data_IF_998929979063
#
_entry.id   IF_998929979063
#
_cell.length_a   1.000
_cell.length_b   1.000
_cell.length_c   1.000
_cell.angle_alpha   90.00
_cell.angle_beta   90.00
_cell.angle_gamma   90.00
#
_symmetry.space_group_name_H-M   'P 1'
#
loop_
_entity.id
_entity.type
_entity.pdbx_description
1 polymer ?
#
# COMPACT_ATOMS: atom_id res chain seq x y z
N UNK A 1 1.47 -2.60 -23.36
CA UNK A 1 2.36 -3.12 -22.08
C UNK A 1 3.64 -3.32 -23.02
N UNK A 2 4.25 -2.29 -22.71
CA UNK A 2 5.74 -2.33 -23.03
C UNK A 2 6.83 -2.43 -21.57
N UNK A 3 7.29 -3.70 -21.60
CA UNK A 3 8.16 -4.32 -20.97
C UNK A 3 9.20 -2.73 -20.32
N UNK A 4 9.16 -2.60 -19.14
CA UNK A 4 10.21 -1.50 -19.19
C UNK A 4 11.43 -1.27 -19.71
N UNK A 5 11.18 0.16 -20.49
CA UNK A 5 12.35 0.16 -22.21
C UNK A 5 13.30 -0.19 -21.13
N UNK A 6 14.33 -0.78 -22.07
CA UNK A 6 15.79 -1.06 -21.51
C UNK A 6 16.30 -1.68 -20.77
N UNK A 7 15.27 -2.79 -19.66
CA UNK A 7 15.78 -3.43 -18.96
C UNK A 7 16.23 -5.03 -19.32
N UNK A 8 17.46 -5.46 -18.59
CA UNK A 8 17.94 -6.48 -18.92
C UNK A 8 16.60 -8.16 -18.58
N UNK A 9 16.38 -8.41 -19.26
CA UNK A 9 15.29 -9.71 -18.44
C UNK A 9 16.12 -11.00 -18.45
N UNK A 10 17.51 -11.23 -18.96
CA UNK A 10 17.99 -12.77 -18.85
C UNK A 10 18.85 -12.18 -18.18
N UNK A 11 18.91 -13.43 -17.11
CA UNK A 11 20.24 -13.43 -16.15
C UNK A 11 20.67 -14.54 -16.30
N UNK A 12 22.43 -14.88 -15.96
CA UNK A 12 22.71 -16.26 -15.89
C UNK A 12 23.26 -16.23 -14.42
N UNK A 13 23.04 -17.55 -13.46
CA UNK A 13 23.87 -17.61 -12.48
C UNK A 13 24.23 -18.53 -12.06
N UNK A 14 24.74 -19.20 -10.82
CA UNK A 14 25.27 -20.45 -10.66
C UNK A 14 26.55 -21.11 -11.11
N UNK A 15 27.31 -22.11 -10.63
CA UNK A 15 29.12 -22.26 -10.69
C UNK A 15 28.94 -22.64 -12.73
N UNK A 16 30.42 -21.61 -13.11
CA UNK A 16 30.31 -21.69 -14.35
C UNK A 16 29.01 -21.25 -15.27
N UNK A 17 27.56 -20.44 -14.94
CA UNK A 17 26.34 -19.75 -15.69
C UNK A 17 25.59 -20.73 -16.17
N UNK A 18 25.73 -22.16 -15.55
CA UNK A 18 24.55 -23.23 -16.38
C UNK A 18 23.33 -22.55 -15.85
N UNK A 19 22.98 -21.78 -15.15
CA UNK A 19 21.20 -21.64 -14.64
C UNK A 19 21.13 -20.48 -15.16
N UNK A 20 20.28 -20.06 -15.70
CA UNK A 20 19.33 -18.51 -16.48
C UNK A 20 18.21 -18.56 -15.53
N UNK A 21 18.13 -17.08 -15.38
CA UNK A 21 16.30 -16.94 -15.24
C UNK A 21 16.05 -15.36 -15.93
N UNK A 22 14.48 -15.82 -16.45
CA UNK A 22 14.37 -14.90 -17.53
C UNK A 22 13.15 -14.19 -16.86
N UNK A 23 12.61 -12.95 -16.70
CA UNK A 23 11.74 -12.17 -16.28
C UNK A 23 10.72 -11.81 -17.11
N UNK A 24 9.87 -12.65 -16.98
CA UNK A 24 8.47 -12.35 -17.57
C UNK A 24 7.28 -11.41 -17.03
N UNK A 25 7.13 -10.54 -18.09
CA UNK A 25 6.20 -9.39 -17.73
C UNK A 25 4.33 -9.97 -18.29
N UNK A 26 3.72 -9.03 -17.51
CA UNK A 26 2.04 -8.87 -18.18
C UNK A 26 1.30 -10.44 -17.79
N UNK A 27 1.40 -10.88 -16.66
CA UNK A 27 0.60 -11.54 -16.14
C UNK A 27 -0.56 -10.69 -15.68
N UNK A 28 -1.98 -11.23 -15.77
CA UNK A 28 -3.13 -11.24 -15.84
C UNK A 28 -3.30 -9.94 -16.51
N UNK A 29 -2.41 -9.41 -18.06
CA UNK A 29 -2.68 -7.88 -18.69
C UNK A 29 -4.28 -7.37 -19.40
N UNK A 30 -4.83 -8.48 -19.48
CA UNK A 30 -6.21 -7.78 -19.66
C UNK A 30 -6.98 -7.61 -18.35
N UNK A 31 -7.23 -8.04 -17.35
CA UNK A 31 -7.60 -7.50 -15.91
C UNK A 31 -6.76 -6.14 -15.26
N UNK A 32 -5.20 -6.36 -15.53
CA UNK A 32 -4.78 -5.54 -14.86
C UNK A 32 -4.62 -3.86 -15.77
N UNK A 33 -4.81 -4.45 -16.90
CA UNK A 33 -5.50 -3.21 -17.98
C UNK A 33 -6.68 -2.78 -17.47
N UNK A 34 -7.54 -3.04 -17.48
CA UNK A 34 -8.86 -2.28 -17.19
C UNK A 34 -8.89 -1.52 -15.61
N UNK A 35 -7.78 -2.56 -14.83
CA UNK A 35 -7.91 -2.02 -12.93
C UNK A 35 -7.43 -0.54 -13.24
N UNK A 36 -6.13 -0.42 -14.10
CA UNK A 36 -5.22 0.61 -14.59
C UNK A 36 -6.28 1.69 -15.26
N UNK A 37 -7.57 1.48 -15.75
CA UNK A 37 -8.39 2.68 -16.80
C UNK A 37 -9.41 2.54 -15.53
N UNK A 38 -9.83 2.09 -15.14
CA UNK A 38 -10.33 2.51 -14.05
C UNK A 38 -9.89 3.46 -12.93
N UNK A 39 -8.42 2.92 -12.56
CA UNK A 39 -7.70 4.08 -11.47
C UNK A 39 -7.29 5.22 -12.75
N UNK A 40 -7.27 5.27 -13.90
CA UNK A 40 -7.70 6.88 -14.35
C UNK A 40 -8.89 7.50 -14.47
N UNK A 41 -9.71 7.23 -14.35
CA UNK A 41 -11.15 7.42 -14.17
C UNK A 41 -11.34 7.44 -12.81
N UNK A 42 -10.47 7.02 -11.90
CA UNK A 42 -10.47 7.18 -10.71
C UNK A 42 -9.31 8.69 -10.47
N UNK A 43 -8.90 9.29 -11.57
CA UNK A 43 -8.15 10.41 -10.86
C UNK A 43 -8.49 11.34 -11.63
N UNK A 44 -9.70 11.20 -12.50
CA UNK A 44 -10.86 12.48 -12.83
C UNK A 44 -11.89 13.47 -11.60
N UNK A 45 -12.83 12.65 -10.74
CA UNK A 45 -13.60 12.55 -9.53
C UNK A 45 -13.25 12.84 -8.23
N UNK A 46 -11.71 13.35 -7.61
CA UNK A 46 -11.02 13.26 -6.76
C UNK A 46 -11.05 14.42 -5.73
N UNK A 47 -11.35 14.47 -4.58
CA UNK A 47 -11.79 15.59 -3.52
C UNK A 47 -10.18 16.66 -3.39
N UNK A 48 -9.05 15.67 -3.77
CA UNK A 48 -7.74 17.04 -3.90
C UNK A 48 -6.41 16.38 -4.79
N UNK A 49 -5.93 16.99 -4.98
CA UNK A 49 -4.52 17.01 -5.54
C UNK A 49 -4.01 15.83 -4.99
N UNK A 50 -3.48 15.49 -3.84
CA UNK A 50 -3.14 14.75 -3.79
C UNK A 50 -3.83 12.96 -3.96
N UNK A 51 -4.85 13.56 -3.91
CA UNK A 51 -5.45 11.57 -4.16
C UNK A 51 -5.56 11.90 -5.75
N UNK A 52 -5.67 12.52 -6.55
CA UNK A 52 -5.45 12.44 -7.93
C UNK A 52 -3.99 11.76 -8.11
N UNK A 53 -2.62 12.21 -7.53
CA UNK A 53 -1.75 11.27 -7.89
C UNK A 53 -1.92 10.35 -7.22
N UNK A 54 -2.48 10.00 -5.77
CA UNK A 54 -2.47 8.40 -5.87
C UNK A 54 -3.12 7.50 -6.87
N UNK A 55 -3.90 7.78 -7.62
CA UNK A 55 -4.78 6.86 -8.48
C UNK A 55 -4.23 7.14 -9.71
N UNK A 56 -3.45 7.99 -10.02
CA UNK A 56 -2.44 8.29 -11.37
C UNK A 56 -1.14 7.43 -11.12
N UNK A 57 -0.64 7.23 -9.97
CA UNK A 57 0.70 6.53 -9.43
C UNK A 57 0.19 4.84 -9.34
N UNK A 58 -0.92 4.17 -9.12
CA UNK A 58 -1.79 3.39 -9.14
C UNK A 58 -1.80 2.52 -10.57
N UNK A 59 -2.09 3.47 -11.47
CA UNK A 59 -2.60 3.45 -12.83
C UNK A 59 -1.14 3.06 -13.13
N UNK A 60 -0.34 4.01 -13.26
CA UNK A 60 1.37 3.85 -13.66
C UNK A 60 1.80 2.32 -13.28
N UNK A 61 1.65 1.96 -12.22
CA UNK A 61 1.77 0.61 -11.37
C UNK A 61 1.53 -0.02 -12.15
N UNK A 62 0.06 -0.59 -12.09
CA UNK A 62 -1.03 -1.57 -12.99
C UNK A 62 -0.51 -1.42 -14.82
N UNK A 63 0.02 -0.15 -15.24
CA UNK A 63 -0.03 -0.59 -16.52
C UNK A 63 1.96 -0.77 -16.89
N UNK A 64 2.38 -0.25 -16.06
CA UNK A 64 4.02 -0.77 -16.31
C UNK A 64 4.69 -2.06 -15.33
N UNK A 65 4.12 -2.31 -14.25
CA UNK A 65 4.19 -3.72 -13.24
C UNK A 65 5.43 -2.86 -12.05
N UNK A 66 5.14 -1.90 -12.18
CA UNK A 66 7.14 -1.65 -11.48
C UNK A 66 6.42 -0.84 -10.11
N UNK A 67 6.67 -1.92 -8.91
CA UNK A 67 6.50 -1.49 -7.59
C UNK A 67 7.03 -0.06 -7.00
N UNK A 68 7.58 0.46 -7.82
CA UNK A 68 7.94 1.81 -7.49
C UNK A 68 6.98 2.89 -7.16
N UNK A 69 6.38 2.90 -8.82
CA UNK A 69 5.12 3.80 -8.89
C UNK A 69 3.59 3.13 -7.76
N UNK A 70 3.88 2.20 -7.19
CA UNK A 70 2.91 1.75 -6.47
C UNK A 70 3.29 2.09 -4.69
N UNK A 71 5.08 2.50 -4.46
CA UNK A 71 5.10 2.59 -3.42
C UNK A 71 5.19 4.45 -3.05
N UNK A 72 5.25 4.70 -4.42
CA UNK A 72 5.19 6.48 -4.55
C UNK A 72 3.46 6.88 -4.53
N UNK A 73 2.75 5.74 -4.60
CA UNK A 73 0.84 5.82 -4.66
C UNK A 73 0.76 5.95 -3.10
N UNK A 74 1.33 4.97 -2.33
CA UNK A 74 1.61 5.04 -0.85
C UNK A 74 1.85 6.32 -0.03
N UNK A 75 3.15 6.72 -0.69
CA UNK A 75 3.58 7.93 -0.24
C UNK A 75 2.20 8.74 0.07
N UNK A 76 1.72 9.21 -0.73
CA UNK A 76 0.86 10.33 -1.40
C UNK A 76 -0.32 9.72 -0.02
N UNK A 77 -0.57 8.78 -0.20
CA UNK A 77 -1.98 7.61 0.72
C UNK A 77 -1.47 8.29 1.78
N UNK A 78 -0.40 8.20 2.33
CA UNK A 78 0.06 8.07 3.54
C UNK A 78 -0.23 9.53 4.45
N UNK A 79 0.29 11.02 3.60
CA UNK A 79 0.39 12.54 3.26
C UNK A 79 -1.46 12.54 3.46
N UNK A 80 -2.03 11.93 2.56
CA UNK A 80 -3.06 12.48 2.50
C UNK A 80 -4.38 11.90 3.90
N UNK A 81 -4.88 13.20 4.83
CA UNK A 81 -5.23 12.95 6.16
C UNK A 81 -6.51 13.67 5.68
N UNK A 82 -7.38 12.99 6.95
CA UNK A 82 -8.89 13.77 6.77
C UNK A 82 -9.71 13.49 5.56
N UNK A 83 -9.81 12.29 4.78
CA UNK A 83 -10.53 12.02 3.93
C UNK A 83 -11.82 11.53 4.19
N UNK A 84 -12.80 12.33 3.28
CA UNK A 84 -14.22 11.49 3.59
C UNK A 84 -14.28 10.01 3.56
N UNK A 85 -13.77 9.86 2.45
CA UNK A 85 -13.56 8.24 1.46
C UNK A 85 -12.40 7.67 1.48
N UNK A 86 -11.90 6.39 2.29
CA UNK A 86 -10.54 6.03 2.42
C UNK A 86 -10.85 4.91 0.92
N UNK A 87 -9.34 4.82 0.20
CA UNK A 87 -9.01 3.70 -0.79
C UNK A 87 -8.05 3.35 -1.12
N UNK A 88 -7.64 1.82 -1.11
CA UNK A 88 -6.46 1.07 -1.37
C UNK A 88 -6.34 0.07 -2.44
N UNK A 89 -5.98 -0.17 -3.04
CA UNK A 89 -5.76 -1.04 -3.96
C UNK A 89 -4.53 -1.65 -4.24
N UNK A 90 -3.83 -3.00 -4.27
CA UNK A 90 -2.91 -3.66 -5.53
C UNK A 90 -2.85 -4.81 -4.56
N UNK A 91 -1.50 -5.29 -4.86
CA UNK A 91 -1.33 -6.41 -4.24
C UNK A 91 -0.50 -6.42 -2.84
N UNK A 92 -1.46 -6.84 -1.88
CA UNK A 92 -0.79 -6.15 -0.17
C UNK A 92 -0.22 -7.13 0.74
N UNK A 93 -1.41 -7.94 0.61
CA UNK A 93 -0.32 -8.71 2.29
C UNK A 93 -0.01 -10.82 1.33
N UNK A 94 1.32 -10.79 2.13
CA UNK A 94 1.97 -11.84 1.87
C UNK A 94 1.40 -13.00 2.46
N UNK A 95 0.38 -13.34 3.24
CA UNK A 95 -0.22 -14.25 4.21
C UNK A 95 -0.45 -15.46 3.60
N UNK A 96 -0.51 -15.74 2.26
CA UNK A 96 -0.91 -16.63 1.25
C UNK A 96 -0.18 -17.49 0.44
N UNK A 97 1.00 -16.88 0.68
CA UNK A 97 1.96 -16.73 -0.02
C UNK A 97 2.98 -18.45 0.77
N UNK A 98 3.23 -19.56 0.95
CA UNK A 98 3.83 -19.87 1.25
C UNK A 98 5.67 -19.54 1.75
N UNK A 99 6.00 -19.09 1.20
CA UNK A 99 7.49 -18.43 1.27
C UNK A 99 7.22 -16.82 1.52
N UNK A 100 6.21 -16.37 1.88
CA UNK A 100 5.85 -14.87 1.90
C UNK A 100 6.06 -14.00 1.49
N UNK A 101 7.14 -13.42 0.05
CA UNK A 101 7.21 -12.96 -0.65
C UNK A 101 6.64 -12.52 -1.60
N UNK A 102 5.74 -13.25 -2.15
CA UNK A 102 4.32 -12.92 -3.16
C UNK A 102 3.09 -12.41 -2.33
N UNK A 103 2.71 -11.43 -2.69
CA UNK A 103 1.71 -10.35 -1.86
C UNK A 103 0.22 -10.93 -3.11
N UNK A 104 -0.79 -10.70 -2.37
CA UNK A 104 -1.98 -11.43 -2.95
C UNK A 104 -2.65 -10.01 -3.11
N UNK A 105 -3.59 -10.16 -4.20
CA UNK A 105 -4.47 -8.66 -4.79
C UNK A 105 -5.86 -8.54 -2.99
N UNK A 106 -5.82 -7.31 -3.38
CA UNK A 106 -6.59 -6.43 -2.27
C UNK A 106 -7.02 -4.98 -2.31
N UNK A 107 -8.22 -5.15 -2.53
CA UNK A 107 -8.90 -3.47 -2.92
C UNK A 107 -10.12 -3.24 -1.88
N UNK A 108 -10.17 -2.05 -1.31
CA UNK A 108 -11.36 -1.60 -0.97
C UNK A 108 -11.20 0.18 -1.07
N UNK A 109 -12.69 0.27 -0.27
CA UNK A 109 -13.31 1.53 -0.38
C UNK A 109 -14.39 1.32 0.23
N UNK A 110 -14.25 2.44 1.50
CA UNK A 110 -14.91 3.04 2.21
C UNK A 110 -15.05 3.97 3.03
N UNK A 111 -16.59 4.60 3.72
CA UNK A 111 -16.54 6.02 4.33
C UNK A 111 -16.25 5.89 5.50
N UNK A 112 -15.29 7.04 5.64
CA UNK A 112 -14.74 7.48 7.27
C UNK A 112 -15.96 7.93 8.20
N UNK A 113 -15.86 7.02 9.02
CA UNK A 113 -17.07 6.88 10.27
C UNK A 113 -16.63 7.96 11.36
N UNK A 114 -17.12 9.55 11.11
CA UNK A 114 -15.87 10.55 12.10
C UNK A 114 -16.35 10.46 13.56
N UNK A 115 -17.81 9.83 13.65
CA UNK A 115 -17.82 9.62 15.35
C UNK A 115 -17.25 8.85 15.94
N UNK A 116 -17.09 7.42 15.27
CA UNK A 116 -16.30 6.12 16.06
C UNK A 116 -14.56 6.64 16.07
N UNK A 117 -14.73 7.47 14.81
CA UNK A 117 -12.70 7.42 14.53
C UNK A 117 -12.75 9.25 15.84
N UNK A 118 -13.34 10.03 16.26
CA UNK A 118 -13.15 10.42 17.27
C UNK A 118 -12.83 9.59 18.52
N UNK A 119 -13.29 8.44 18.91
CA UNK A 119 -12.82 7.76 19.90
C UNK A 119 -11.27 7.13 19.80
N UNK A 120 -10.61 7.74 18.54
CA UNK A 120 -9.21 6.60 18.49
C UNK A 120 -8.38 7.83 18.88
N UNK A 121 -8.64 9.37 18.57
CA UNK A 121 -7.91 10.43 19.19
C UNK A 121 -6.91 10.50 20.44
N UNK A 122 -7.45 10.30 21.54
CA UNK A 122 -7.25 9.67 22.47
C UNK A 122 -5.86 9.29 22.84
N UNK A 123 -6.26 7.57 22.46
CA UNK A 123 -5.20 6.69 22.34
C UNK A 123 -4.40 6.96 20.93
N UNK A 124 -4.42 7.19 20.38
CA UNK A 124 -3.33 7.94 19.36
C UNK A 124 -2.46 9.18 19.80
N UNK A 125 -2.71 9.69 20.38
CA UNK A 125 -2.60 11.12 21.40
C UNK A 125 -1.80 10.79 22.23
N UNK A 126 -1.61 9.29 23.15
CA UNK A 126 -0.61 8.96 23.99
C UNK A 126 -0.18 7.63 23.23
N UNK A 127 0.01 7.56 22.38
CA UNK A 127 0.45 6.42 22.03
C UNK A 127 2.53 6.52 22.31
N UNK A 128 3.02 7.27 22.15
CA UNK A 128 4.13 7.87 22.45
C UNK A 128 4.42 7.26 23.69
N UNK A 129 3.53 7.38 24.68
CA UNK A 129 3.36 6.50 26.52
C UNK A 129 3.23 5.82 26.32
N UNK A 130 2.04 4.85 25.14
CA UNK A 130 2.52 2.90 25.34
C UNK A 130 3.46 2.87 24.71
N UNK A 131 4.33 3.11 23.76
CA UNK A 131 5.04 2.57 23.24
C UNK A 131 6.16 2.72 24.26
N UNK A 132 6.64 3.70 25.04
CA UNK A 132 7.44 3.64 25.68
C UNK A 132 7.75 2.63 26.99
N UNK A 133 6.33 1.58 27.20
CA UNK A 133 5.73 0.47 28.01
C UNK A 133 6.41 -0.65 27.70
N UNK A 134 6.60 -0.55 26.04
CA UNK A 134 7.07 -2.06 25.24
C UNK A 134 8.01 -2.79 26.26
N UNK A 135 8.50 -3.88 26.15
CA UNK A 135 9.18 -4.67 26.73
C UNK A 135 10.95 -4.76 25.91
N UNK A 136 10.54 -3.97 24.58
CA UNK A 136 11.29 -4.22 23.84
C UNK A 136 12.79 -2.97 24.09
N UNK A 137 12.89 -2.38 24.96
CA UNK A 137 13.34 -0.89 25.34
C UNK A 137 13.90 0.10 24.06
N UNK A 138 14.20 1.44 23.91
CA UNK A 138 14.59 2.55 23.19
C UNK A 138 15.42 2.21 22.18
N UNK A 139 16.53 1.20 22.38
CA UNK A 139 17.47 1.08 21.14
C UNK A 139 16.92 0.28 19.84
N UNK A 140 15.63 -0.68 20.33
CA UNK A 140 14.62 -1.31 19.48
C UNK A 140 13.15 -0.61 18.77
N UNK A 141 13.34 0.79 19.28
CA UNK A 141 12.39 1.33 18.73
C UNK A 141 12.79 2.40 17.58
N UNK A 142 11.81 3.26 17.02
CA UNK A 142 11.79 4.08 16.15
C UNK A 142 12.91 5.36 16.51
N UNK A 143 13.56 5.99 15.80
CA UNK A 143 14.18 7.21 16.50
C UNK A 143 13.15 8.19 16.26
N UNK A 144 12.39 8.17 15.65
CA UNK A 144 11.32 9.45 15.56
C UNK A 144 9.91 8.53 15.81
N UNK A 145 9.02 9.11 16.32
CA UNK A 145 7.53 8.39 16.59
C UNK A 145 6.90 9.53 15.23
N UNK A 146 6.38 8.70 14.45
CA UNK A 146 5.45 9.34 13.36
C UNK A 146 3.96 8.94 13.96
N UNK A 147 3.40 9.79 14.23
CA UNK A 147 1.97 9.86 14.63
C UNK A 147 1.28 9.22 13.40
N UNK A 148 0.65 8.15 13.75
CA UNK A 148 -0.05 7.25 12.71
C UNK A 148 -1.78 7.84 12.40
N UNK A 149 -2.55 7.84 11.07
CA UNK A 149 -3.23 8.27 11.02
C UNK A 149 -4.47 6.88 11.85
N UNK A 150 -5.38 7.14 12.26
CA UNK A 150 -6.40 5.86 12.77
C UNK A 150 -7.86 6.17 12.83
N UNK A 151 -8.55 5.72 11.71
CA UNK A 151 -9.21 6.08 11.05
C UNK A 151 -10.78 4.71 11.39
N UNK A 152 -11.64 4.73 11.75
CA UNK A 152 -12.95 3.78 11.71
C UNK A 152 -13.67 3.76 10.61
N UNK A 153 -13.70 3.12 9.75
CA UNK A 153 -14.20 2.84 7.94
C UNK A 153 -15.50 2.27 8.26
N UNK A 154 -16.62 2.75 7.55
CA UNK A 154 -17.64 1.71 7.18
C UNK A 154 -17.27 1.41 5.72
N UNK A 155 -17.28 0.46 5.57
CA UNK A 155 -17.00 -0.41 4.23
C UNK A 155 -17.95 -0.78 3.43
N UNK A 156 -17.65 0.20 2.15
CA UNK A 156 -18.60 0.23 0.55
C UNK A 156 -17.99 -1.52 0.13
N UNK A 157 -17.24 -1.14 -0.21
CA UNK A 157 -16.61 -3.03 -1.11
C UNK A 157 -14.79 -3.17 -0.15
N UNK A 158 -15.01 -4.50 -0.47
CA UNK A 158 -13.62 -5.05 0.03
C UNK A 158 -13.51 -6.38 -1.15
N UNK A 159 -12.33 -6.22 -2.02
CA UNK A 159 -12.47 -7.06 -2.78
C UNK A 159 -10.70 -7.98 -2.26
N UNK A 160 -11.01 -8.87 -1.62
CA UNK A 160 -10.08 -10.02 -1.50
C UNK A 160 -10.93 -11.23 -0.55
N UNK A 161 -9.84 -12.18 -0.49
CA UNK A 161 -10.51 -13.73 -0.18
C UNK A 161 -11.22 -13.04 1.01
N UNK A 162 -10.54 -12.37 1.89
CA UNK A 162 -11.34 -12.71 3.12
C UNK A 162 -11.46 -11.12 3.54
N UNK A 163 -12.48 -10.77 5.08
CA UNK A 163 -12.66 -9.37 5.38
C UNK A 163 -11.77 -9.13 6.31
N UNK A 164 -10.87 -8.80 6.49
CA UNK A 164 -10.54 -8.01 7.83
C UNK A 164 -11.33 -7.60 8.79
N UNK A 165 -10.92 -7.07 10.03
CA UNK A 165 -11.92 -6.37 10.84
C UNK A 165 -10.77 -5.23 11.36
N UNK A 166 -9.80 -5.01 10.64
CA UNK A 166 -8.85 -3.76 10.46
C UNK A 166 -7.66 -3.93 10.35
N UNK A 167 -6.86 -2.80 9.47
CA UNK A 167 -5.52 -2.84 9.00
C UNK A 167 -4.50 -2.13 9.18
N UNK A 168 -3.91 -2.21 8.92
CA UNK A 168 -2.28 -1.69 9.56
C UNK A 168 -1.54 -1.53 8.18
N UNK A 169 -1.56 -0.19 7.61
CA UNK A 169 -1.02 -0.42 5.58
C UNK A 169 -0.41 1.35 5.99
N UNK A 170 1.11 1.33 5.02
CA UNK A 170 1.64 0.34 3.68
C UNK A 170 2.32 -0.48 4.53
N UNK A 171 2.71 -1.58 3.89
CA UNK A 171 3.50 -3.02 4.46
C UNK A 171 4.91 -2.59 3.99
N UNK A 172 5.74 -0.91 3.59
CA UNK A 172 6.72 -0.82 3.16
C UNK A 172 7.04 -0.05 4.35
N UNK A 173 8.24 -0.86 4.87
CA UNK A 173 9.23 -0.49 6.03
C UNK A 173 9.74 1.23 5.86
N UNK A 174 9.94 1.48 5.17
CA UNK A 174 10.65 2.72 4.43
C UNK A 174 9.73 4.06 4.79
N UNK A 175 8.53 3.40 4.22
CA UNK A 175 7.39 4.40 4.03
C UNK A 175 7.15 4.51 5.55
N UNK A 176 6.79 3.67 6.50
CA UNK A 176 6.12 3.61 7.85
C UNK A 176 7.34 4.29 8.52
N UNK A 177 9.15 3.97 8.41
CA UNK A 177 10.05 4.57 9.09
C UNK A 177 10.16 5.76 8.56
N UNK A 178 9.80 6.59 8.09
CA UNK A 178 9.58 8.07 6.84
C UNK A 178 8.46 8.93 6.81
N UNK A 179 7.86 8.17 6.68
CA UNK A 179 6.56 9.35 6.56
C UNK A 179 5.32 8.57 7.21
N UNK A 180 5.14 7.40 8.20
CA UNK A 180 4.60 6.63 8.53
C UNK A 180 3.62 5.64 8.00
N UNK A 181 2.12 5.80 8.60
CA UNK A 181 1.46 4.82 7.85
C UNK A 181 -0.28 4.83 8.58
N UNK A 182 -1.03 4.15 8.20
CA UNK A 182 -2.91 4.40 8.76
C UNK A 182 -2.94 3.42 9.20
N UNK A 183 -3.83 3.10 10.20
CA UNK A 183 -4.96 1.87 11.35
C UNK A 183 -5.96 2.61 10.59
N UNK A 184 -6.90 1.46 10.08
CA UNK A 184 -8.12 1.01 9.69
C UNK A 184 -8.58 0.33 10.61
#
# INVERSE_FOLDING_TARGET
MTAPEGQKTEFAFGEGGKKKVKLVFWDYAELVGKISAECLVAAEHWANKIQRKIWEEYARSFEIGAIQMRKQSQRYWVQNKGSRVEANIGLIKTYRDPASFHAEWESFAAMVNQELTRTCREPVGRAEDFTARLPSGKDFEKNHFVKPDFTSLEVLTFAEAGFPAGINIPNYDDIRQEMGFKNI
#
